data_IF_699109318442
#
_entry.id   IF_699109318442
#
_cell.length_a   1.000
_cell.length_b   1.000
_cell.length_c   1.000
_cell.angle_alpha   90.00
_cell.angle_beta   90.00
_cell.angle_gamma   90.00
#
_symmetry.space_group_name_H-M   'P 1'
#
loop_
_entity.id
_entity.type
_entity.pdbx_description
1 polymer ?
#
# COMPACT_ATOMS: atom_id res chain seq x y z
N UNK A 1 5.15 -18.75 -10.86
CA UNK A 1 4.39 -18.29 -10.26
C UNK A 1 3.58 -16.46 -10.86
N UNK A 2 2.57 -15.80 -10.08
CA UNK A 2 2.31 -14.68 -10.58
C UNK A 2 3.36 -14.08 -11.02
N UNK A 3 4.00 -13.70 -9.55
CA UNK A 3 5.57 -12.91 -9.75
C UNK A 3 6.22 -12.89 -10.85
N UNK A 4 6.45 -13.90 -11.00
CA UNK A 4 7.78 -14.13 -11.91
C UNK A 4 7.02 -14.19 -13.55
N UNK A 5 5.82 -14.20 -13.93
CA UNK A 5 5.49 -13.56 -14.83
C UNK A 5 5.52 -12.15 -15.09
N UNK A 6 5.06 -11.43 -13.75
CA UNK A 6 5.16 -10.04 -13.73
C UNK A 6 6.83 -9.28 -14.36
N UNK A 7 7.57 -10.61 -13.74
CA UNK A 7 9.25 -9.53 -13.96
C UNK A 7 9.66 -10.55 -15.66
N UNK A 8 9.13 -11.36 -15.70
CA UNK A 8 8.98 -11.96 -17.75
C UNK A 8 8.80 -11.31 -18.33
N UNK A 9 7.39 -10.47 -18.08
CA UNK A 9 6.60 -9.43 -19.26
C UNK A 9 7.38 -7.97 -18.61
N UNK A 10 7.64 -7.53 -18.08
CA UNK A 10 8.75 -6.37 -17.69
C UNK A 10 7.85 -5.30 -16.96
N UNK A 11 6.86 -5.91 -16.21
CA UNK A 11 5.58 -4.87 -15.74
C UNK A 11 6.33 -4.24 -14.62
N UNK A 12 6.97 -4.52 -13.77
CA UNK A 12 7.98 -3.68 -13.13
C UNK A 12 8.78 -2.65 -13.47
N UNK A 13 9.09 -2.33 -14.29
CA UNK A 13 10.09 -1.38 -15.30
C UNK A 13 9.66 -0.65 -16.29
N UNK A 14 9.52 0.58 -15.60
CA UNK A 14 9.02 1.82 -16.89
C UNK A 14 9.93 1.63 -18.01
N UNK A 15 11.55 1.65 -18.07
CA UNK A 15 11.82 1.32 -19.06
C UNK A 15 11.76 0.75 -20.14
N UNK A 16 11.63 -0.57 -20.09
CA UNK A 16 10.99 -2.15 -20.67
C UNK A 16 9.44 -1.53 -21.16
N UNK A 17 8.89 -0.67 -20.44
CA UNK A 17 7.25 -0.67 -21.00
C UNK A 17 7.60 0.78 -21.56
N UNK A 18 8.62 1.52 -21.79
CA UNK A 18 8.33 2.88 -22.44
C UNK A 18 8.02 2.96 -24.23
N UNK A 19 8.11 1.66 -24.83
CA UNK A 19 7.97 1.94 -26.22
C UNK A 19 6.36 1.03 -26.36
N UNK A 20 5.61 0.53 -25.58
CA UNK A 20 3.77 0.51 -25.62
C UNK A 20 3.19 2.06 -25.84
N UNK A 21 2.01 1.86 -26.33
CA UNK A 21 1.01 2.88 -26.53
C UNK A 21 0.83 3.41 -24.85
N UNK A 22 0.20 4.45 -24.63
CA UNK A 22 -0.17 5.27 -23.51
C UNK A 22 -1.61 4.31 -22.55
N UNK A 23 -2.63 3.48 -23.61
CA UNK A 23 -3.30 2.75 -23.11
C UNK A 23 -2.60 1.36 -22.23
N UNK A 24 -1.78 0.51 -23.69
CA UNK A 24 -1.23 -0.57 -22.96
C UNK A 24 -0.23 -0.05 -22.09
N UNK A 25 0.60 0.88 -21.92
CA UNK A 25 1.40 1.42 -20.41
C UNK A 25 0.57 1.53 -19.34
N UNK A 26 -1.14 1.76 -19.25
CA UNK A 26 -1.98 2.42 -18.06
C UNK A 26 -2.22 1.00 -17.74
N UNK A 27 -2.46 -0.17 -18.47
CA UNK A 27 -3.25 -1.33 -17.87
C UNK A 27 -2.18 -2.00 -17.71
N UNK A 28 -0.86 -2.10 -18.00
CA UNK A 28 0.72 -2.92 -17.09
C UNK A 28 0.46 -2.64 -16.10
N UNK A 29 0.91 -1.25 -15.49
CA UNK A 29 0.96 -0.16 -14.73
C UNK A 29 0.01 -0.79 -13.52
N UNK A 30 -1.39 -0.83 -13.76
CA UNK A 30 -2.69 -1.48 -12.87
C UNK A 30 -2.39 -2.81 -12.82
N UNK A 31 -1.72 -3.88 -13.85
CA UNK A 31 -1.98 -5.24 -13.58
C UNK A 31 -0.09 -5.50 -12.15
N UNK A 32 0.63 -4.66 -12.60
CA UNK A 32 2.34 -4.52 -11.46
C UNK A 32 1.28 -4.44 -10.26
N UNK A 33 0.34 -2.99 -9.85
CA UNK A 33 0.82 -2.80 -8.63
C UNK A 33 -0.97 -3.80 -8.10
N UNK A 34 -1.63 -4.33 -9.01
CA UNK A 34 -2.40 -5.06 -8.18
C UNK A 34 -1.92 -6.35 -7.63
N UNK A 35 -0.92 -6.68 -8.68
CA UNK A 35 -0.10 -8.15 -7.80
C UNK A 35 0.78 -7.49 -7.30
N UNK A 36 1.88 -6.33 -6.98
CA UNK A 36 2.51 -5.85 -6.01
C UNK A 36 1.52 -5.58 -4.74
N UNK A 37 0.30 -5.13 -4.59
CA UNK A 37 -0.48 -5.00 -3.40
C UNK A 37 -0.94 -6.26 -2.86
N UNK A 38 -1.19 -7.48 -3.46
CA UNK A 38 -1.52 -8.81 -3.35
C UNK A 38 -0.14 -9.62 -2.57
N UNK A 39 1.00 -9.60 -3.05
CA UNK A 39 2.49 -10.36 -2.54
C UNK A 39 2.36 -9.38 -1.60
N UNK A 40 2.35 -7.97 -1.56
CA UNK A 40 3.25 -7.38 0.04
C UNK A 40 2.45 -7.72 1.28
N UNK A 41 0.87 -7.53 0.87
CA UNK A 41 -0.12 -7.96 1.97
C UNK A 41 -0.28 -9.78 2.61
N UNK A 42 0.33 -10.54 1.14
CA UNK A 42 -0.03 -11.95 2.15
C UNK A 42 1.83 -12.05 2.73
N UNK A 43 2.54 -11.78 2.00
CA UNK A 43 3.87 -11.94 2.71
C UNK A 43 4.13 -10.80 4.09
N UNK A 44 3.75 -10.14 3.97
CA UNK A 44 3.55 -9.39 5.20
C UNK A 44 3.01 -9.88 6.82
N UNK A 45 1.68 -10.85 5.91
CA UNK A 45 1.06 -11.33 7.25
C UNK A 45 1.82 -12.83 7.63
N UNK A 46 2.46 -13.37 6.46
CA UNK A 46 2.53 -14.56 6.71
C UNK A 46 4.40 -14.53 6.83
N UNK A 47 4.83 -13.46 7.48
CA UNK A 47 6.50 -13.49 7.35
C UNK A 47 7.22 -13.63 6.15
N UNK A 48 6.76 -13.94 5.39
CA UNK A 48 7.49 -14.69 3.93
C UNK A 48 8.41 -13.50 3.28
N UNK A 49 9.00 -13.47 2.54
CA UNK A 49 10.16 -12.15 1.47
C UNK A 49 9.66 -11.71 0.48
N UNK A 50 9.13 -10.98 0.23
CA UNK A 50 8.73 -10.13 -0.89
C UNK A 50 9.47 -10.24 -2.09
N UNK A 51 8.55 -10.88 -3.18
CA UNK A 51 9.13 -11.40 -4.38
C UNK A 51 9.65 -10.79 -5.47
N UNK A 52 9.98 -9.17 -5.51
CA UNK A 52 10.40 -8.35 -6.21
C UNK A 52 10.73 -6.84 -5.15
N UNK A 53 11.90 -6.89 -5.08
CA UNK A 53 12.69 -5.76 -3.70
C UNK A 53 11.98 -4.56 -4.75
N UNK A 54 12.11 -3.66 -3.33
CA UNK A 54 11.72 -1.96 -3.85
C UNK A 54 12.85 -1.60 -4.74
N UNK A 55 13.78 -1.68 -5.35
CA UNK A 55 14.75 -1.48 -5.50
C UNK A 55 14.76 -1.86 -7.16
N UNK A 56 14.49 -2.63 -7.26
CA UNK A 56 14.05 -3.16 -8.54
C UNK A 56 12.78 -2.72 -9.25
N UNK A 57 12.04 -2.00 -8.76
CA UNK A 57 10.55 -1.18 -8.78
C UNK A 57 10.52 -0.07 -9.85
N UNK A 58 10.42 0.13 -10.78
CA UNK A 58 10.37 1.90 -11.25
C UNK A 58 9.03 2.01 -11.70
N UNK A 59 7.75 1.02 -11.87
CA UNK A 59 6.91 1.16 -12.62
C UNK A 59 5.83 2.27 -11.81
N UNK A 60 5.44 3.47 -12.63
CA UNK A 60 5.16 4.23 -11.68
C UNK A 60 3.32 4.07 -11.33
N UNK A 61 2.79 4.76 -10.71
CA UNK A 61 1.47 4.51 -10.20
C UNK A 61 0.58 4.83 -11.29
N UNK A 62 -0.76 4.16 -11.28
CA UNK A 62 -1.31 4.37 -12.97
C UNK A 62 -1.94 5.37 -12.37
N UNK A 63 -2.98 5.94 -13.92
CA UNK A 63 -3.33 7.46 -14.02
C UNK A 63 -4.21 7.19 -12.93
N UNK A 64 -4.97 8.41 -12.18
CA UNK A 64 -6.18 8.81 -11.57
C UNK A 64 -7.71 9.04 -12.26
N UNK A 65 -7.39 9.28 -13.74
CA UNK A 65 -8.10 9.12 -14.77
C UNK A 65 -10.03 8.49 -14.69
N UNK A 66 -10.67 9.19 -15.09
CA UNK A 66 -12.10 7.92 -14.93
C UNK A 66 -11.66 7.12 -16.22
N UNK A 67 -12.23 6.06 -16.25
CA UNK A 67 -11.95 4.50 -17.52
C UNK A 67 -12.49 5.33 -18.22
N UNK A 68 -13.34 6.12 -18.57
CA UNK A 68 -14.07 6.72 -19.93
C UNK A 68 -12.51 7.04 -20.59
N UNK A 69 -11.91 8.24 -20.02
CA UNK A 69 -10.73 9.27 -20.28
C UNK A 69 -9.31 8.09 -20.74
N UNK A 70 -9.84 6.68 -20.63
CA UNK A 70 -8.46 5.98 -21.51
C UNK A 70 -8.95 5.13 -22.41
N UNK A 71 -8.48 5.47 -23.63
CA UNK A 71 -8.84 4.81 -24.86
C UNK A 71 -8.03 4.55 -25.51
N UNK A 72 -8.12 3.45 -26.37
CA UNK A 72 -7.17 2.75 -27.35
C UNK A 72 -6.68 3.87 -28.41
N UNK A 73 -7.98 4.70 -28.38
CA UNK A 73 -8.06 5.39 -29.76
C UNK A 73 -7.49 7.46 -29.82
N UNK A 74 -7.01 7.27 -28.09
CA UNK A 74 -6.70 8.70 -27.84
C UNK A 74 -5.00 8.47 -28.25
N UNK A 75 -4.60 9.25 -29.78
CA UNK A 75 -3.12 8.79 -30.31
C UNK A 75 -2.63 10.36 -29.46
N UNK A 76 -3.07 11.33 -29.37
CA UNK A 76 -1.89 12.60 -28.94
C UNK A 76 -2.07 12.19 -26.95
N UNK A 77 -2.13 11.09 -26.58
CA UNK A 77 -2.04 11.14 -25.45
C UNK A 77 -0.40 10.26 -25.13
N UNK A 78 0.17 10.92 -25.03
CA UNK A 78 1.63 9.74 -24.41
C UNK A 78 1.76 8.88 -23.26
N UNK A 79 0.95 9.32 -22.26
CA UNK A 79 0.98 9.03 -20.50
C UNK A 79 -0.40 9.38 -20.28
N UNK A 80 -1.09 8.74 -19.75
CA UNK A 80 -2.13 9.15 -18.60
C UNK A 80 -2.18 9.69 -17.57
N UNK A 81 -0.79 9.15 -17.10
CA UNK A 81 -0.52 9.35 -15.96
C UNK A 81 0.02 10.86 -15.16
N UNK A 82 0.38 12.12 -16.90
CA UNK A 82 0.86 12.48 -16.69
C UNK A 82 -0.65 13.63 -17.18
N UNK A 83 -1.52 13.37 -17.34
CA UNK A 83 -2.81 14.29 -17.76
C UNK A 83 -3.77 14.71 -16.48
N UNK A 84 -3.83 16.20 -16.44
CA UNK A 84 -4.91 16.70 -14.70
C UNK A 84 -5.66 15.75 -14.71
N UNK A 85 -6.46 15.55 -13.72
CA UNK A 85 -7.75 14.74 -13.45
C UNK A 85 -8.21 15.81 -12.83
N UNK A 86 -9.47 16.09 -13.76
CA UNK A 86 -10.41 16.59 -13.05
C UNK A 86 -11.78 16.19 -11.97
N UNK A 87 -11.85 14.33 -12.43
CA UNK A 87 -12.75 14.17 -12.00
C UNK A 87 -12.28 13.24 -10.83
N UNK A 88 -13.47 13.04 -9.49
CA UNK A 88 -13.37 11.71 -8.88
C UNK A 88 -13.09 10.05 -9.73
N UNK A 89 -12.35 9.69 -9.26
CA UNK A 89 -12.21 8.43 -9.32
C UNK A 89 -12.09 6.91 -8.50
N UNK A 90 -12.67 5.85 -8.63
CA UNK A 90 -12.30 4.72 -7.57
C UNK A 90 -10.91 4.80 -7.84
N UNK A 91 -10.28 4.89 -8.93
CA UNK A 91 -8.90 4.58 -8.52
C UNK A 91 -8.01 4.82 -7.26
N UNK A 92 -8.75 6.43 -6.76
CA UNK A 92 -8.09 7.07 -5.19
C UNK A 92 -7.81 5.63 -4.27
N UNK A 93 -8.93 4.89 -4.44
CA UNK A 93 -8.88 3.70 -3.18
C UNK A 93 -7.60 3.20 -3.55
N UNK A 94 -7.25 2.59 -4.57
CA UNK A 94 -6.35 1.97 -5.21
C UNK A 94 -4.99 2.67 -4.86
N UNK A 95 -4.75 3.58 -5.44
CA UNK A 95 -3.64 4.72 -4.93
C UNK A 95 -3.13 4.58 -3.67
N UNK A 96 -4.10 4.93 -2.42
CA UNK A 96 -4.14 4.78 -0.93
C UNK A 96 -3.41 3.60 -0.72
N UNK A 97 -4.30 2.66 -1.15
CA UNK A 97 -3.78 0.75 -0.76
C UNK A 97 -2.26 0.69 -1.46
N UNK A 98 -2.05 1.26 -2.53
CA UNK A 98 -0.54 0.86 -2.81
C UNK A 98 0.36 2.03 -1.92
N UNK A 99 0.40 3.12 -1.63
CA UNK A 99 1.22 3.57 -0.34
C UNK A 99 1.45 3.14 0.66
N UNK A 100 -0.05 1.90 0.96
CA UNK A 100 0.61 1.82 2.62
C UNK A 100 1.17 0.30 2.16
N UNK A 101 0.70 -0.25 1.20
CA UNK A 101 1.44 -1.41 1.18
C UNK A 101 3.09 -1.38 0.78
N UNK A 102 3.43 -0.14 0.51
CA UNK A 102 4.81 0.22 0.57
C UNK A 102 5.46 0.49 1.89
N UNK A 103 4.70 1.48 2.73
CA UNK A 103 4.88 1.50 4.20
C UNK A 103 4.87 0.41 4.97
N UNK A 104 4.04 -0.90 4.59
CA UNK A 104 4.27 -1.63 5.60
C UNK A 104 5.39 -2.65 5.00
N UNK A 105 5.45 -2.62 3.99
CA UNK A 105 7.11 -3.22 3.05
C UNK A 105 8.64 -3.08 3.34
N UNK A 106 8.43 -1.75 3.78
CA UNK A 106 9.35 -0.93 4.73
C UNK A 106 9.73 -1.60 5.95
N UNK A 107 8.25 -1.36 7.06
CA UNK A 107 7.94 -1.75 7.76
C UNK A 107 8.80 -3.01 8.22
N UNK A 108 8.01 -4.05 7.62
CA UNK A 108 8.61 -5.71 7.50
C UNK A 108 10.09 -5.97 7.21
N UNK A 109 10.54 -5.01 5.98
CA UNK A 109 11.98 -5.30 5.26
C UNK A 109 12.89 -4.68 6.69
N UNK A 110 12.29 -3.55 7.37
CA UNK A 110 13.50 -3.16 8.06
C UNK A 110 13.46 -4.06 9.78
N UNK A 111 12.61 -4.54 10.40
CA UNK A 111 12.13 -5.15 11.74
C UNK A 111 12.11 -6.13 11.46
N UNK A 112 12.04 -6.93 10.58
CA UNK A 112 11.72 -8.52 10.69
C UNK A 112 12.36 -9.29 9.84
N UNK A 113 12.67 -8.48 8.40
CA UNK A 113 13.97 -9.61 7.73
C UNK A 113 15.18 -9.69 8.45
N UNK A 114 15.87 -10.99 8.28
CA UNK A 114 17.32 -11.22 8.60
C UNK A 114 18.36 -10.08 7.88
N UNK A 115 19.48 -9.77 8.53
CA UNK A 115 20.39 -9.09 7.74
C UNK A 115 19.86 -7.27 7.21
N UNK A 116 18.92 -7.16 7.38
CA UNK A 116 18.62 -5.76 6.38
C UNK A 116 19.07 -4.57 7.37
N UNK A 117 19.34 -3.75 6.04
CA UNK A 117 20.03 -2.73 6.85
C UNK A 117 19.11 -1.50 6.54
N UNK A 118 19.49 -0.63 7.85
CA UNK A 118 18.94 0.75 7.58
C UNK A 118 19.35 1.43 6.31
N UNK A 119 18.38 2.29 5.85
CA UNK A 119 19.06 3.37 4.30
C UNK A 119 19.85 4.17 4.71
N UNK A 120 20.61 3.97 4.09
CA UNK A 120 21.73 5.55 4.62
C UNK A 120 21.83 6.91 5.01
N UNK A 121 20.54 7.27 4.80
CA UNK A 121 20.00 8.81 5.39
C UNK A 121 19.80 8.41 6.79
N UNK A 122 19.58 7.55 7.57
CA UNK A 122 19.37 7.18 8.75
C UNK A 122 20.34 6.41 9.90
N UNK A 123 20.67 7.64 10.77
CA UNK A 123 21.85 7.28 12.05
C UNK A 123 21.12 6.27 13.02
N UNK A 124 20.02 6.00 13.01
CA UNK A 124 19.60 4.88 14.13
C UNK A 124 18.17 4.64 13.38
N UNK A 125 17.54 3.36 14.35
CA UNK A 125 16.39 2.74 14.57
C UNK A 125 15.07 3.61 14.46
N UNK A 126 15.40 4.61 15.85
CA UNK A 126 14.50 5.61 15.79
C UNK A 126 13.81 6.79 14.99
N UNK A 127 15.25 7.41 14.41
CA UNK A 127 15.34 8.11 13.68
C UNK A 127 14.02 8.00 12.56
N UNK A 128 14.59 6.96 12.01
CA UNK A 128 13.80 6.05 11.14
C UNK A 128 12.19 5.54 11.38
N UNK A 129 12.02 5.02 12.58
CA UNK A 129 10.83 4.77 13.27
C UNK A 129 9.77 6.09 12.98
N UNK A 130 10.59 7.03 13.31
CA UNK A 130 10.04 8.80 13.56
C UNK A 130 9.55 9.11 12.25
N UNK A 131 10.36 8.92 11.17
CA UNK A 131 10.20 9.38 9.80
C UNK A 131 9.29 8.41 9.05
N UNK A 132 9.19 6.72 9.13
CA UNK A 132 8.11 6.08 8.91
C UNK A 132 6.70 6.34 9.33
N UNK A 133 6.95 6.39 10.83
CA UNK A 133 5.45 6.88 11.20
C UNK A 133 4.59 8.17 11.05
N UNK A 134 5.85 9.54 10.83
CA UNK A 134 4.86 10.38 10.11
C UNK A 134 4.75 10.47 8.49
N UNK A 135 5.04 9.61 7.90
CA UNK A 135 4.82 9.36 6.54
C UNK A 135 3.26 8.19 6.32
N UNK A 136 3.13 7.14 7.55
CA UNK A 136 2.08 6.93 7.97
C UNK A 136 0.79 7.64 8.21
N UNK A 137 1.33 8.77 9.17
CA UNK A 137 0.14 9.58 9.74
C UNK A 137 0.08 10.72 7.98
N UNK A 138 0.67 10.88 7.34
CA UNK A 138 -0.03 11.53 5.87
C UNK A 138 -0.46 10.79 5.31
N UNK A 139 -0.18 9.78 5.06
CA UNK A 139 -0.96 9.13 4.24
C UNK A 139 -2.59 8.79 4.45
N UNK A 140 -2.36 8.79 6.17
CA UNK A 140 -3.90 8.50 6.97
C UNK A 140 -4.53 9.56 7.05
N UNK A 141 -4.00 11.05 7.07
CA UNK A 141 -4.98 11.86 7.07
C UNK A 141 -4.94 12.78 5.73
N UNK A 142 -3.87 12.89 4.98
CA UNK A 142 -4.03 13.24 3.73
C UNK A 142 -4.47 12.50 2.50
N UNK A 143 -3.26 11.32 1.89
CA UNK A 143 -3.67 10.49 1.13
C UNK A 143 -4.80 9.90 1.47
N UNK A 144 -5.39 9.18 2.15
CA UNK A 144 -7.07 8.29 2.38
C UNK A 144 -8.15 9.18 2.01
N UNK A 145 -9.02 8.53 0.69
CA UNK A 145 -9.86 9.31 0.25
C UNK A 145 -11.05 9.70 1.72
N UNK A 146 -11.84 10.87 1.88
CA UNK A 146 -12.86 11.30 3.10
C UNK A 146 -14.08 10.96 2.76
N UNK A 147 -14.50 10.88 1.75
CA UNK A 147 -15.69 11.00 1.42
C UNK A 147 -15.81 9.74 -0.34
N UNK A 148 -17.07 9.83 -0.49
CA UNK A 148 -17.85 8.76 -1.33
C UNK A 148 -17.71 9.46 -3.01
N UNK A 149 -17.90 11.06 -3.04
CA UNK A 149 -18.02 12.18 -3.98
C UNK A 149 -16.58 11.59 -4.00
N UNK A 150 -15.24 11.99 -3.35
CA UNK A 150 -13.84 11.64 -4.20
C UNK A 150 -13.87 10.35 -4.82
N UNK A 151 -14.34 9.18 -4.00
CA UNK A 151 -14.18 8.15 -4.90
C UNK A 151 -14.42 7.30 -5.53
N UNK A 152 -15.56 8.42 -6.03
CA UNK A 152 -16.96 7.62 -7.29
C UNK A 152 -17.45 6.46 -6.93
N UNK A 153 -17.31 6.14 -5.52
CA UNK A 153 -18.24 4.39 -5.20
C UNK A 153 -18.53 4.54 -3.96
N UNK A 154 -19.29 3.45 -3.25
CA UNK A 154 -19.80 3.42 -2.03
C UNK A 154 -18.96 2.59 -1.60
N UNK A 155 -17.41 2.67 -1.39
CA UNK A 155 -16.10 1.78 -1.07
C UNK A 155 -15.86 2.22 0.48
N UNK A 156 -15.64 1.12 1.56
CA UNK A 156 -15.72 1.08 3.04
C UNK A 156 -14.95 1.42 3.61
N UNK A 157 -15.04 2.51 3.87
CA UNK A 157 -13.54 3.56 4.40
C UNK A 157 -12.84 2.65 5.33
N UNK A 158 -13.93 1.76 6.43
CA UNK A 158 -13.10 1.58 7.73
C UNK A 158 -12.00 0.12 6.92
N UNK A 159 -12.07 0.11 5.80
CA UNK A 159 -10.58 -0.90 5.27
C UNK A 159 -9.29 -0.02 5.56
N UNK A 160 -9.49 1.28 5.26
CA UNK A 160 -7.97 2.38 5.88
C UNK A 160 -7.85 2.39 7.27
N UNK A 161 -8.79 2.54 8.16
CA UNK A 161 -8.61 1.95 9.45
C UNK A 161 -7.91 0.89 9.67
N UNK A 162 -8.62 -0.29 9.01
CA UNK A 162 -7.49 -1.35 9.93
C UNK A 162 -6.29 -1.21 8.97
N UNK A 163 -5.78 -0.84 8.01
CA UNK A 163 -4.27 -0.78 7.57
C UNK A 163 -3.88 -0.13 8.48
N UNK A 164 -4.06 1.59 8.98
CA UNK A 164 -3.43 2.40 9.54
C UNK A 164 -3.25 1.75 10.96
N UNK A 165 -4.53 1.13 12.11
CA UNK A 165 -3.85 0.70 12.96
C UNK A 165 -3.00 -0.87 12.91
N UNK A 166 -3.17 -1.74 11.97
CA UNK A 166 -1.89 -3.13 11.50
C UNK A 166 -0.87 -2.35 11.40
N UNK A 167 -0.64 -1.38 10.47
CA UNK A 167 0.83 -0.66 10.23
C UNK A 167 1.67 -0.27 11.00
N UNK A 168 0.73 0.50 12.62
CA UNK A 168 1.23 1.43 13.66
C UNK A 168 1.75 -0.22 14.55
N UNK A 169 0.96 -1.28 14.46
CA UNK A 169 0.87 -2.54 15.17
C UNK A 169 2.13 -2.88 14.90
N UNK A 170 2.44 -3.34 13.29
CA UNK A 170 3.70 -3.60 13.15
C UNK A 170 4.86 -2.55 13.33
N UNK A 171 4.60 -1.29 13.26
CA UNK A 171 6.14 -0.50 13.42
C UNK A 171 6.17 -0.44 14.92
N UNK A 172 5.42 -0.36 15.81
CA UNK A 172 6.06 0.23 17.11
C UNK A 172 5.56 -1.50 18.35
N UNK A 173 5.26 -2.52 17.46
CA UNK A 173 5.49 -3.54 18.51
C UNK A 173 6.13 -4.58 18.41
N UNK A 174 6.12 -5.33 18.93
CA UNK A 174 7.36 -6.40 19.13
C UNK A 174 7.85 -7.27 17.21
N UNK A 175 9.53 -6.82 17.48
CA UNK A 175 10.01 -7.31 16.68
C UNK A 175 11.25 -8.06 16.64
N UNK A 176 11.81 -9.01 15.71
CA UNK A 176 13.39 -9.51 15.70
C UNK A 176 14.36 -8.28 16.23
N UNK A 177 13.99 -7.29 15.40
CA UNK A 177 14.52 -6.10 15.48
C UNK A 177 14.29 -4.66 17.05
N UNK A 178 13.29 -5.30 17.78
CA UNK A 178 13.29 -4.40 18.60
C UNK A 178 12.06 -5.93 19.78
N UNK A 179 12.55 -6.79 20.60
CA UNK A 179 12.43 -7.60 21.42
C UNK A 179 11.39 -7.30 22.51
N UNK A 180 11.80 -5.57 22.82
CA UNK A 180 11.17 -5.14 24.21
C UNK A 180 10.26 -4.22 23.58
N UNK A 181 9.54 -3.36 24.60
CA UNK A 181 8.54 -1.98 24.05
C UNK A 181 9.09 -0.94 25.44
N UNK A 182 9.54 -0.07 25.08
CA UNK A 182 9.10 1.16 25.65
C UNK A 182 7.81 1.45 26.12
N UNK A 183 7.46 2.81 26.71
CA UNK A 183 6.26 3.19 27.34
C UNK A 183 5.37 3.63 26.44
N UNK A 184 6.25 4.51 25.17
CA UNK A 184 5.62 5.05 24.14
C UNK A 184 5.55 3.97 23.29
N UNK A 185 6.27 3.16 23.01
CA UNK A 185 5.78 1.96 22.03
C UNK A 185 4.26 1.29 22.85
N UNK A 186 4.27 1.24 23.76
CA UNK A 186 3.37 0.32 24.45
C UNK A 186 1.97 0.93 24.32
N UNK A 187 1.76 2.20 24.35
CA UNK A 187 0.88 2.77 24.45
C UNK A 187 0.02 3.16 23.08
N UNK A 188 1.19 2.91 22.03
CA UNK A 188 1.01 3.32 20.72
C UNK A 188 0.14 1.81 20.49
N UNK A 189 1.09 0.24 20.91
CA UNK A 189 0.52 -0.67 20.24
C UNK A 189 -1.03 -0.74 21.29
N UNK A 190 -1.13 -0.79 22.38
CA UNK A 190 -2.37 -0.57 22.91
C UNK A 190 -3.43 0.42 22.77
N UNK A 191 -3.30 1.38 21.63
CA UNK A 191 -4.31 2.14 21.39
C UNK A 191 -4.53 1.93 20.06
N UNK A 192 -3.70 1.09 19.03
CA UNK A 192 -3.91 0.64 17.72
C UNK A 192 -4.29 -0.49 18.07
N UNK A 193 -4.22 -1.75 18.93
CA UNK A 193 -4.72 -3.29 18.59
C UNK A 193 -6.41 -2.98 19.56
N UNK A 194 -6.58 -1.45 20.39
CA UNK A 194 -8.16 -1.42 20.76
C UNK A 194 -8.87 -0.92 19.37
N UNK A 195 -8.20 0.01 18.33
CA UNK A 195 -8.74 0.32 17.28
C UNK A 195 -8.83 -0.57 16.37
N UNK A 196 -7.84 -1.59 16.28
CA UNK A 196 -8.47 -2.76 15.30
C UNK A 196 -9.39 -3.86 15.88
N UNK A 197 -9.68 -3.50 17.23
CA UNK A 197 -10.73 -4.67 17.78
C UNK A 197 -11.90 -4.11 17.37
N UNK A 198 -11.77 -2.27 17.86
CA UNK A 198 -13.30 -1.54 17.81
C UNK A 198 -13.93 -1.52 16.30
N UNK A 199 -12.86 -1.57 15.03
CA UNK A 199 -13.25 -2.00 14.25
C UNK A 199 -14.09 -3.43 13.64
N UNK A 200 -13.60 -4.61 13.68
CA UNK A 200 -14.04 -5.76 13.83
C UNK A 200 -15.02 -5.62 14.56
N UNK A 201 -15.38 -5.04 15.95
CA UNK A 201 -17.05 -4.77 16.66
C UNK A 201 -17.83 -4.27 15.81
N UNK A 202 -17.26 -2.97 15.13
CA UNK A 202 -18.50 -2.26 14.15
C UNK A 202 -18.84 -3.43 13.26
N UNK A 203 -17.57 -4.16 12.56
CA UNK A 203 -18.10 -4.88 11.34
C UNK A 203 -19.14 -6.08 11.35
N UNK A 204 -18.72 -6.84 12.71
CA UNK A 204 -19.63 -7.56 13.60
C UNK A 204 -20.91 -7.39 13.17
N UNK A 205 -21.20 -6.06 14.25
CA UNK A 205 -22.40 -5.70 14.80
C UNK A 205 -23.25 -5.13 13.26
N UNK A 206 -22.74 -4.81 12.50
CA UNK A 206 -23.16 -4.11 11.30
C UNK A 206 -23.42 -5.22 9.98
N UNK A 207 -22.95 -6.63 10.70
CA UNK A 207 -22.96 -7.61 9.55
C UNK A 207 -22.53 -7.25 8.01
N UNK A 208 -21.38 -6.78 8.00
CA UNK A 208 -20.46 -5.92 7.26
C UNK A 208 -19.07 -6.87 7.65
N UNK A 209 -19.13 -8.07 8.10
CA UNK A 209 -17.55 -8.74 8.33
C UNK A 209 -17.81 -9.69 6.51
N UNK A 210 -17.31 -9.14 5.71
CA UNK A 210 -17.06 -9.91 4.50
C UNK A 210 -15.67 -10.95 5.08
N UNK A 211 -15.92 -12.29 4.94
CA UNK A 211 -14.76 -13.43 5.09
C UNK A 211 -14.06 -13.19 4.26
N UNK A 212 -13.26 -12.24 4.51
CA UNK A 212 -12.08 -11.57 3.25
C UNK A 212 -10.84 -11.94 4.13
N UNK A 213 -9.66 -12.62 3.62
CA UNK A 213 -8.46 -13.15 4.14
C UNK A 213 -8.08 -11.64 4.55
N UNK A 214 -8.07 -10.81 4.77
CA UNK A 214 -7.57 -9.48 6.16
C UNK A 214 -8.50 -9.63 7.16
N UNK A 215 -10.03 -10.08 7.09
CA UNK A 215 -10.57 -10.32 8.28
C UNK A 215 -9.64 -11.87 9.40
N UNK A 216 -9.18 -12.37 8.87
CA UNK A 216 -8.65 -13.82 9.43
C UNK A 216 -7.43 -13.20 10.26
N UNK A 217 -6.09 -12.35 9.38
CA UNK A 217 -5.30 -12.17 9.36
C UNK A 217 -4.77 -10.72 9.89
N UNK A 218 -5.83 -9.86 10.42
CA UNK A 218 -5.56 -8.84 11.12
C UNK A 218 -5.80 -9.20 12.24
#
# INVERSE_FOLDING_TARGET
SVLRLTVDLGLHSEKINKNYDAFTREIRRRLFWCVYSLDRQICSYFGRPFGIPEESITTRYPSLLDDSFITLTNLDVDDYSDLPNPNPSSKVIALAMYKIRRIQANIVRILYAPGAELPRKFTDLESWRIETYNELEHWFQVDVPKNFDIMNCKFNSIWFDLNYHYSKSILYGLSPKCPTLNETAFQIVLKSTKGTIDVFYNLCVNKKIGYTWVAVHN
#
